data_IF_859182897102
#
_entry.id   IF_859182897102
#
_cell.length_a   1.000
_cell.length_b   1.000
_cell.length_c   1.000
_cell.angle_alpha   90.00
_cell.angle_beta   90.00
_cell.angle_gamma   90.00
#
_symmetry.space_group_name_H-M   'P 1'
#
loop_
_entity.id
_entity.type
_entity.pdbx_description
1 polymer ?
#
# COMPACT_ATOMS: atom_id res chain seq x y z
N UNK A 1 -42.70 29.11 -14.96
CA UNK A 1 -41.92 30.62 -14.70
C UNK A 1 -40.12 29.87 -14.82
N UNK A 2 -40.08 29.96 -15.76
CA UNK A 2 -38.35 29.84 -16.06
C UNK A 2 -37.09 31.06 -15.91
N UNK A 3 -36.47 30.61 -15.08
CA UNK A 3 -35.72 31.57 -15.09
C UNK A 3 -33.99 30.49 -15.34
N UNK A 4 -33.86 31.48 -16.26
CA UNK A 4 -32.24 30.72 -17.07
C UNK A 4 -31.22 31.51 -15.63
N UNK A 5 -29.92 30.67 -15.61
CA UNK A 5 -28.97 31.02 -15.44
C UNK A 5 -27.67 30.44 -15.95
N UNK A 6 -27.15 31.21 -17.12
CA UNK A 6 -25.75 31.02 -18.41
C UNK A 6 -24.61 30.59 -17.74
N UNK A 7 -24.21 30.07 -18.43
CA UNK A 7 -22.75 29.50 -18.53
C UNK A 7 -21.52 30.85 -18.69
N UNK A 8 -20.02 30.33 -18.69
CA UNK A 8 -18.98 30.81 -19.30
C UNK A 8 -18.15 31.86 -18.28
N UNK A 9 -17.03 31.38 -17.88
CA UNK A 9 -16.16 31.81 -17.19
C UNK A 9 -14.41 31.85 -18.54
N UNK A 10 -14.36 32.64 -18.89
CA UNK A 10 -13.07 33.06 -19.97
C UNK A 10 -11.68 32.12 -20.03
N UNK A 11 -11.10 31.88 -21.25
CA UNK A 11 -9.92 31.94 -20.95
C UNK A 11 -9.32 32.84 -21.29
N UNK A 12 -7.85 32.78 -20.94
CA UNK A 12 -6.63 33.58 -20.95
C UNK A 12 -5.68 33.26 -22.10
N UNK A 13 -5.76 33.44 -23.09
CA UNK A 13 -4.27 33.00 -24.57
C UNK A 13 -3.71 34.24 -24.89
N UNK A 14 -2.46 34.64 -25.09
CA UNK A 14 -1.58 34.96 -26.04
C UNK A 14 -0.81 36.26 -25.12
N UNK A 15 -0.17 36.32 -25.42
CA UNK A 15 1.23 36.19 -26.04
C UNK A 15 2.71 37.08 -26.04
N UNK A 16 3.81 36.24 -26.22
CA UNK A 16 5.22 36.97 -26.89
C UNK A 16 5.83 38.12 -26.54
N UNK A 17 7.25 38.26 -26.54
CA UNK A 17 8.54 39.30 -26.98
C UNK A 17 8.60 40.30 -26.10
N UNK A 18 9.67 41.25 -25.97
CA UNK A 18 11.77 40.89 -26.69
C UNK A 18 12.06 41.28 -25.91
N UNK A 19 13.26 41.26 -25.80
CA UNK A 19 14.94 41.76 -25.35
C UNK A 19 14.85 43.59 -26.08
N UNK A 20 15.89 44.47 -25.67
CA UNK A 20 17.06 44.23 -25.39
C UNK A 20 18.14 45.40 -24.88
N UNK A 21 19.07 44.77 -24.64
CA UNK A 21 20.11 46.28 -24.23
C UNK A 21 21.17 45.60 -23.01
N UNK A 22 22.24 45.79 -23.14
CA UNK A 22 23.47 46.14 -23.68
C UNK A 22 24.62 45.89 -22.96
N UNK A 23 25.91 45.50 -24.27
CA UNK A 23 27.64 45.47 -23.37
C UNK A 23 27.92 46.77 -23.08
N UNK A 24 28.49 46.69 -22.24
CA UNK A 24 30.27 47.01 -22.94
C UNK A 24 31.20 46.02 -22.42
N UNK A 25 31.92 45.24 -23.56
CA UNK A 25 33.65 45.76 -23.55
C UNK A 25 35.03 45.43 -22.43
N UNK A 26 35.13 44.82 -22.40
CA UNK A 26 36.78 43.97 -22.17
C UNK A 26 37.52 44.57 -21.45
N UNK A 27 38.85 43.65 -20.38
CA UNK A 27 40.00 43.76 -20.42
C UNK A 27 40.77 43.14 -20.21
N UNK A 28 41.58 42.45 -21.23
CA UNK A 28 42.58 41.46 -21.02
C UNK A 28 43.64 41.27 -20.03
N UNK A 29 44.78 40.20 -20.03
CA UNK A 29 44.89 39.25 -19.35
C UNK A 29 46.49 39.94 -18.03
N UNK A 30 46.36 39.47 -16.80
CA UNK A 30 47.45 39.00 -15.76
C UNK A 30 47.75 37.87 -15.31
N UNK A 31 48.92 37.37 -15.41
CA UNK A 31 49.65 36.15 -15.74
C UNK A 31 49.54 35.58 -13.98
N UNK A 32 49.25 34.33 -13.68
CA UNK A 32 50.05 33.84 -12.98
C UNK A 32 51.28 33.11 -12.66
N UNK A 33 52.02 33.02 -11.56
CA UNK A 33 53.27 32.50 -11.03
C UNK A 33 52.93 31.11 -10.86
N UNK A 34 53.73 30.41 -10.95
CA UNK A 34 53.59 28.49 -10.79
C UNK A 34 53.84 28.53 -9.39
N UNK A 35 53.12 27.30 -8.53
CA UNK A 35 53.85 26.66 -7.39
C UNK A 35 53.10 25.16 -7.45
N UNK A 36 54.04 24.93 -7.79
CA UNK A 36 55.04 23.37 -7.12
C UNK A 36 53.81 22.24 -6.42
N UNK A 37 54.08 21.34 -7.89
CA UNK A 37 53.10 19.76 -6.83
C UNK A 37 53.88 19.61 -6.39
N UNK A 38 53.57 18.96 -5.14
CA UNK A 38 54.17 17.72 -4.40
C UNK A 38 53.51 16.53 -4.69
N UNK A 39 54.12 16.12 -5.34
CA UNK A 39 53.98 14.34 -6.03
C UNK A 39 53.89 13.57 -4.78
N UNK A 40 52.27 12.87 -4.75
CA UNK A 40 51.96 11.96 -4.13
C UNK A 40 51.73 10.85 -4.71
N UNK A 41 52.35 9.85 -5.03
CA UNK A 41 52.22 8.12 -5.51
C UNK A 41 50.65 7.88 -5.40
N UNK A 42 50.64 7.23 -6.57
CA UNK A 42 49.29 6.42 -6.23
C UNK A 42 49.06 5.46 -5.10
N UNK A 43 48.13 5.97 -4.53
CA UNK A 43 47.54 4.90 -3.50
C UNK A 43 46.88 3.47 -4.40
N UNK A 44 47.29 2.25 -3.58
CA UNK A 44 46.70 0.97 -4.10
C UNK A 44 45.27 1.09 -3.76
N UNK A 45 44.67 0.85 -4.92
CA UNK A 45 43.45 1.05 -5.24
C UNK A 45 42.70 -0.78 -4.61
N UNK A 46 42.22 -0.80 -3.22
CA UNK A 46 41.46 -1.83 -2.53
C UNK A 46 40.24 -2.40 -3.73
N UNK A 47 39.91 -3.07 -4.42
CA UNK A 47 38.91 -3.31 -5.13
C UNK A 47 37.70 -3.10 -4.18
N UNK A 48 36.75 -2.33 -4.45
CA UNK A 48 35.58 -2.20 -4.24
C UNK A 48 34.67 -3.65 -4.23
N UNK A 49 34.88 -3.98 -2.98
CA UNK A 49 33.87 -5.32 -2.73
C UNK A 49 32.20 -5.18 -2.99
N UNK A 50 31.57 -5.35 -3.97
CA UNK A 50 30.17 -5.64 -4.09
C UNK A 50 29.36 -5.58 -2.57
N UNK A 51 28.58 -5.08 -2.08
CA UNK A 51 27.62 -5.03 -1.21
C UNK A 51 26.89 -6.46 -1.58
N UNK A 52 27.24 -7.53 -1.38
CA UNK A 52 26.40 -9.17 -1.06
C UNK A 52 25.51 -8.59 0.43
N UNK A 53 24.40 -8.74 -0.58
CA UNK A 53 23.17 -8.76 0.60
C UNK A 53 23.52 -9.81 1.29
N UNK A 54 23.52 -9.79 2.51
CA UNK A 54 22.83 -11.17 3.02
C UNK A 54 21.75 -11.60 3.02
N UNK A 55 21.57 -13.25 2.76
CA UNK A 55 20.43 -13.48 2.80
C UNK A 55 19.67 -12.75 4.15
N UNK A 56 18.41 -12.50 3.97
CA UNK A 56 17.24 -12.47 4.85
C UNK A 56 16.79 -13.83 5.97
N UNK A 57 17.05 -13.38 6.68
CA UNK A 57 16.78 -14.43 7.60
C UNK A 57 15.17 -14.61 7.76
N UNK A 58 14.41 -15.74 7.40
CA UNK A 58 13.09 -16.17 7.88
C UNK A 58 12.72 -15.10 9.19
N UNK A 59 11.86 -14.41 8.84
CA UNK A 59 10.99 -13.21 10.05
C UNK A 59 10.50 -13.54 10.81
N UNK A 60 10.69 -13.50 11.88
CA UNK A 60 9.99 -13.71 13.21
C UNK A 60 9.01 -13.97 13.56
N UNK A 61 7.50 -14.50 13.24
CA UNK A 61 6.44 -13.81 13.51
C UNK A 61 5.94 -12.82 14.64
N UNK A 62 5.42 -12.05 14.76
CA UNK A 62 4.97 -10.57 15.54
C UNK A 62 3.82 -10.84 15.98
N UNK A 63 2.91 -11.15 15.97
CA UNK A 63 1.41 -11.21 15.69
C UNK A 63 0.18 -12.12 15.51
N UNK A 64 0.27 -13.06 16.64
CA UNK A 64 -1.47 -13.83 16.08
C UNK A 64 -2.18 -13.59 15.79
N UNK A 65 -2.41 -13.29 14.07
CA UNK A 65 -3.82 -12.48 13.76
C UNK A 65 -5.03 -12.99 14.63
N UNK A 66 -4.96 -14.09 15.00
CA UNK A 66 -6.57 -15.26 15.61
C UNK A 66 -6.32 -14.73 17.02
N UNK A 67 -5.33 -14.05 17.99
CA UNK A 67 -5.35 -13.36 19.50
C UNK A 67 -6.24 -12.00 19.41
N UNK A 68 -6.91 -11.15 17.96
CA UNK A 68 -6.82 -10.14 18.00
C UNK A 68 -8.25 -9.39 18.54
N UNK A 69 -8.68 -9.03 18.67
CA UNK A 69 -10.20 -8.66 19.14
C UNK A 69 -11.14 -8.08 18.11
N UNK A 70 -10.02 -7.80 17.00
CA UNK A 70 -10.70 -7.83 15.97
C UNK A 70 -9.83 -7.96 14.80
N UNK A 71 -10.61 -8.71 13.31
CA UNK A 71 -10.30 -8.51 12.59
C UNK A 71 -9.24 -7.01 11.59
N UNK A 72 -7.66 -7.75 11.85
CA UNK A 72 -7.56 -6.83 10.96
C UNK A 72 -8.06 -6.55 9.44
N UNK A 73 -7.46 -5.68 8.86
CA UNK A 73 -7.65 -5.37 7.71
C UNK A 73 -6.60 -6.02 6.63
N UNK A 74 -7.34 -6.63 5.26
CA UNK A 74 -6.07 -7.12 5.22
C UNK A 74 -6.01 -8.73 5.39
N UNK A 75 -6.72 -9.29 6.61
CA UNK A 75 -6.77 -10.41 7.10
C UNK A 75 -7.53 -11.63 6.11
N UNK A 76 -7.12 -12.55 5.73
CA UNK A 76 -8.06 -14.05 5.77
C UNK A 76 -8.36 -14.81 6.44
N UNK A 77 -9.68 -14.97 6.56
CA UNK A 77 -10.55 -15.54 6.91
C UNK A 77 -11.25 -16.63 6.11
N UNK A 78 -11.99 -17.77 7.17
CA UNK A 78 -12.66 -18.77 6.34
C UNK A 78 -14.03 -18.64 7.38
N UNK A 79 -15.36 -19.00 6.48
CA UNK A 79 -16.72 -19.33 7.10
C UNK A 79 -16.80 -20.75 7.88
N UNK A 80 -17.01 -20.04 9.35
CA UNK A 80 -16.82 -21.39 10.43
C UNK A 80 -17.92 -22.23 10.49
N UNK A 81 -19.03 -21.59 10.13
CA UNK A 81 -20.96 -22.28 10.43
C UNK A 81 -21.35 -22.91 8.50
N UNK A 82 -22.27 -23.76 9.11
CA UNK A 82 -22.49 -23.82 8.03
C UNK A 82 -22.70 -23.33 6.08
N UNK A 83 -23.65 -22.27 6.69
CA UNK A 83 -24.13 -20.99 5.78
C UNK A 83 -23.92 -19.86 6.43
N UNK A 84 -23.72 -18.48 5.39
CA UNK A 84 -22.84 -17.58 5.98
C UNK A 84 -23.85 -16.76 5.02
N UNK A 85 -24.84 -15.78 5.11
CA UNK A 85 -24.90 -14.42 4.29
C UNK A 85 -24.09 -13.55 3.57
N UNK A 86 -23.69 -13.23 2.38
CA UNK A 86 -23.30 -12.38 1.75
C UNK A 86 -23.82 -11.18 1.99
N UNK A 87 -24.17 -9.44 2.21
CA UNK A 87 -24.90 -8.93 2.42
C UNK A 87 -24.48 -7.63 1.30
N UNK A 88 -25.22 -6.87 1.12
CA UNK A 88 -25.09 -5.45 0.39
C UNK A 88 -24.50 -4.55 1.48
N UNK A 89 -25.23 -4.43 3.03
CA UNK A 89 -24.88 -3.77 3.46
C UNK A 89 -24.74 -4.33 5.27
N UNK A 90 -24.36 -4.51 6.45
CA UNK A 90 -23.85 -4.53 7.33
C UNK A 90 -25.52 -4.38 8.24
N UNK A 91 -25.96 -5.64 7.90
CA UNK A 91 -27.29 -5.77 8.18
C UNK A 91 -28.41 -7.18 7.89
N UNK A 92 -29.10 -7.46 9.00
CA UNK A 92 -29.70 -8.79 8.39
C UNK A 92 -30.96 -8.45 7.46
N UNK A 93 -31.42 -7.27 7.59
CA UNK A 93 -32.37 -7.11 6.15
C UNK A 93 -32.17 -6.33 5.25
N UNK A 94 -30.55 -6.56 5.04
CA UNK A 94 -30.28 -5.78 3.79
C UNK A 94 -30.04 -7.01 2.46
N UNK A 95 -29.96 -6.61 1.45
CA UNK A 95 -30.35 -7.77 0.31
C UNK A 95 -29.17 -8.48 0.35
N UNK A 96 -29.63 -9.88 -0.03
CA UNK A 96 -28.69 -11.19 0.34
C UNK A 96 -28.06 -10.82 -0.88
N UNK A 97 -26.12 -10.93 -1.58
CA UNK A 97 -25.88 -10.84 -2.35
C UNK A 97 -25.25 -12.30 -2.54
N UNK A 98 -24.98 -13.36 -1.94
CA UNK A 98 -25.34 -14.57 -1.82
C UNK A 98 -25.25 -15.17 -0.80
N UNK A 99 -24.94 -16.94 -1.32
CA UNK A 99 -24.45 -17.75 0.09
C UNK A 99 -22.75 -17.91 0.32
N UNK A 100 -22.70 -17.92 1.11
CA UNK A 100 -21.40 -18.49 1.91
C UNK A 100 -21.23 -19.94 2.20
N UNK A 101 -20.97 -20.84 2.06
CA UNK A 101 -20.52 -22.27 2.49
C UNK A 101 -19.15 -21.84 3.55
N UNK A 102 -19.57 -23.37 4.26
CA UNK A 102 -17.76 -23.66 5.16
C UNK A 102 -17.34 -23.80 4.76
N UNK A 103 -15.88 -23.31 5.15
CA UNK A 103 -14.90 -23.62 4.35
C UNK A 103 -14.19 -22.10 2.56
N UNK A 104 -15.91 -21.62 2.51
CA UNK A 104 -15.26 -20.58 1.82
C UNK A 104 -14.22 -19.30 2.71
N UNK A 105 -13.27 -19.05 1.75
CA UNK A 105 -12.43 -18.14 2.12
C UNK A 105 -12.48 -16.75 1.32
N UNK A 106 -12.82 -15.73 2.59
CA UNK A 106 -12.86 -14.30 2.54
C UNK A 106 -11.45 -13.66 2.96
N UNK A 107 -11.44 -12.30 2.28
CA UNK A 107 -10.51 -11.15 2.61
C UNK A 107 -10.81 -10.14 3.31
N UNK A 108 -10.95 -9.95 4.46
CA UNK A 108 -11.22 -8.26 5.54
C UNK A 108 -10.91 -7.27 4.58
N UNK A 109 -11.96 -6.41 4.37
CA UNK A 109 -11.46 -4.99 3.61
C UNK A 109 -11.79 -3.87 4.95
N UNK A 110 -10.40 -3.03 4.20
CA UNK A 110 -9.55 -2.51 3.08
C UNK A 110 -8.26 -3.64 2.98
N UNK A 111 -7.86 -3.87 1.77
CA UNK A 111 -6.51 -4.29 1.75
C UNK A 111 -5.35 -3.27 1.05
N UNK A 112 -4.54 -3.05 0.50
CA UNK A 112 -3.53 -2.63 0.21
C UNK A 112 -4.08 -1.38 -0.79
N UNK A 113 -4.76 -1.57 -1.92
CA UNK A 113 -5.29 -1.04 -3.00
C UNK A 113 -6.69 -0.94 -3.40
N UNK A 114 -7.50 -1.58 -2.16
CA UNK A 114 -8.64 -2.05 -2.79
C UNK A 114 -9.44 -1.67 -1.15
N UNK A 115 -11.20 -1.08 -1.36
CA UNK A 115 -11.70 -0.75 -0.09
C UNK A 115 -12.92 -0.86 -0.84
N UNK A 116 -13.95 -1.63 0.35
CA UNK A 116 -15.74 -1.73 0.22
C UNK A 116 -15.82 -1.53 1.59
N UNK A 117 -14.81 -0.32 2.27
CA UNK A 117 -15.37 0.56 3.69
C UNK A 117 -14.44 -0.70 4.75
N UNK A 118 -14.71 0.09 5.81
CA UNK A 118 -14.13 -0.92 7.33
C UNK A 118 -15.32 -1.44 8.45
N UNK A 119 -14.86 -2.20 8.87
CA UNK A 119 -15.64 -2.88 9.83
C UNK A 119 -14.23 -2.83 11.53
N UNK A 120 -14.65 -3.50 12.57
CA UNK A 120 -16.21 -3.80 12.64
C UNK A 120 -17.14 -2.61 12.55
N UNK A 121 -18.01 -3.30 12.13
CA UNK A 121 -19.73 -2.67 12.32
C UNK A 121 -20.42 -3.38 13.26
N UNK A 122 -20.82 -2.97 14.52
CA UNK A 122 -22.16 -3.43 15.79
C UNK A 122 -23.46 -2.93 15.30
N UNK A 123 -24.47 -3.88 15.13
CA UNK A 123 -25.87 -3.58 14.20
C UNK A 123 -26.39 -4.71 14.60
N UNK A 124 -27.68 -4.95 14.90
CA UNK A 124 -28.52 -5.79 14.79
C UNK A 124 -28.29 -7.04 15.56
N UNK A 125 -27.53 -6.94 16.43
CA UNK A 125 -26.36 -7.44 17.34
C UNK A 125 -25.55 -8.73 17.23
N UNK A 126 -25.08 -8.26 15.98
CA UNK A 126 -23.73 -8.69 14.77
C UNK A 126 -23.02 -7.91 14.80
N UNK A 127 -21.59 -8.54 15.06
CA UNK A 127 -20.58 -8.15 14.35
C UNK A 127 -20.01 -7.82 13.01
N UNK A 128 -20.12 -6.89 11.99
CA UNK A 128 -20.33 -6.97 10.66
C UNK A 128 -18.68 -6.78 10.03
N UNK A 129 -18.22 -7.05 9.21
CA UNK A 129 -17.07 -6.96 8.42
C UNK A 129 -16.99 -6.92 6.96
N UNK A 130 -16.73 -5.51 6.34
CA UNK A 130 -16.71 -5.54 4.91
C UNK A 130 -15.74 -6.80 4.44
N UNK A 131 -16.14 -7.38 3.10
CA UNK A 131 -14.78 -9.12 2.60
C UNK A 131 -15.37 -8.63 1.31
N UNK A 132 -14.46 -9.36 0.71
CA UNK A 132 -14.24 -9.92 -0.84
C UNK A 132 -13.79 -11.16 -0.58
N UNK A 133 -14.87 -11.98 -1.50
CA UNK A 133 -14.90 -13.10 -1.92
C UNK A 133 -13.40 -13.85 -2.46
N UNK A 134 -13.11 -14.85 -2.29
CA UNK A 134 -11.79 -15.31 -3.06
C UNK A 134 -12.99 -16.44 -3.73
N UNK A 135 -11.39 -16.65 -4.76
CA UNK A 135 -12.12 -18.32 -5.12
C UNK A 135 -11.38 -19.46 -4.25
N UNK A 136 -10.67 -19.07 -3.52
CA UNK A 136 -10.49 -20.38 -2.41
C UNK A 136 -11.06 -20.79 -1.79
N UNK A 137 -11.27 -22.10 -1.04
CA UNK A 137 -11.99 -23.15 -0.25
C UNK A 137 -11.43 -24.09 0.95
N UNK A 138 -12.01 -24.32 1.72
CA UNK A 138 -11.22 -25.38 2.38
C UNK A 138 -10.63 -24.89 3.43
N UNK A 139 -10.88 -23.30 3.86
CA UNK A 139 -9.59 -22.35 4.81
C UNK A 139 -7.94 -22.52 4.35
N UNK A 140 -8.19 -22.81 2.75
CA UNK A 140 -6.85 -23.05 2.16
C UNK A 140 -6.32 -21.46 1.24
N UNK A 141 -5.25 -21.55 1.36
CA UNK A 141 -4.34 -20.10 0.81
C UNK A 141 -3.87 -20.74 -0.64
N UNK A 142 -3.47 -19.75 -1.55
CA UNK A 142 -2.55 -20.05 -2.67
C UNK A 142 -1.16 -19.65 -2.01
N UNK A 143 0.23 -20.56 -2.22
CA UNK A 143 1.24 -20.47 -1.97
C UNK A 143 1.71 -19.41 -2.55
N UNK A 144 2.69 -18.30 -1.80
CA UNK A 144 3.61 -16.78 -2.20
C UNK A 144 4.13 -17.60 -3.42
N UNK A 145 4.18 -16.54 -4.75
CA UNK A 145 3.92 -15.21 -4.48
C UNK A 145 2.76 -14.80 -4.54
N UNK A 146 1.40 -15.94 -5.04
CA UNK A 146 -0.09 -15.87 -5.82
C UNK A 146 -0.35 -14.76 -4.56
N UNK A 147 -1.04 -14.01 -5.12
CA UNK A 147 -2.26 -13.07 -4.09
C UNK A 147 -3.46 -13.54 -4.39
N UNK A 148 -4.36 -14.09 -3.11
CA UNK A 148 -5.41 -14.69 -3.14
C UNK A 148 -6.33 -13.50 -3.66
N UNK A 149 -6.40 -12.37 -3.88
CA UNK A 149 -7.16 -11.46 -4.24
C UNK A 149 -7.05 -10.56 -5.79
N UNK A 150 -5.63 -11.47 -6.15
CA UNK A 150 -5.33 -11.16 -7.95
C UNK A 150 -6.57 -11.82 -8.41
N UNK A 151 -7.07 -10.90 -9.86
CA UNK A 151 -7.82 -11.42 -10.50
C UNK A 151 -7.32 -12.92 -11.27
N UNK A 152 -7.57 -14.06 -10.68
CA UNK A 152 -7.45 -15.15 -11.61
C UNK A 152 -8.76 -15.33 -12.59
N UNK A 153 -8.41 -15.00 -13.93
CA UNK A 153 -9.21 -15.22 -15.39
C UNK A 153 -10.63 -14.95 -15.03
N UNK A 154 -11.07 -13.89 -14.16
CA UNK A 154 -12.65 -13.17 -13.94
C UNK A 154 -12.71 -11.57 -14.66
N UNK A 155 -13.86 -12.18 -15.84
CA UNK A 155 -14.58 -10.93 -16.35
C UNK A 155 -15.46 -10.52 -15.15
N UNK A 156 -15.10 -9.71 -14.54
CA UNK A 156 -15.96 -8.57 -13.32
C UNK A 156 -15.64 -8.36 -12.28
N UNK A 157 -15.92 -7.30 -11.43
CA UNK A 157 -15.61 -7.00 -10.62
C UNK A 157 -15.78 -8.26 -9.17
N UNK A 158 -14.61 -8.11 -8.31
CA UNK A 158 -14.64 -9.15 -6.97
C UNK A 158 -15.97 -9.10 -6.35
N UNK A 159 -16.36 -10.38 -6.15
CA UNK A 159 -17.76 -10.08 -5.29
C UNK A 159 -17.26 -10.19 -4.02
N UNK A 160 -17.87 -8.65 -3.48
CA UNK A 160 -17.93 -7.84 -2.19
C UNK A 160 -19.24 -7.63 -1.78
N UNK A 161 -19.18 -7.41 -0.38
CA UNK A 161 -20.18 -7.03 0.51
C UNK A 161 -19.68 -7.18 1.95
N UNK A 162 -20.77 -7.47 3.02
CA UNK A 162 -20.70 -7.53 4.39
C UNK A 162 -21.45 -9.04 5.15
N UNK A 163 -20.39 -9.10 5.80
CA UNK A 163 -21.19 -10.43 6.41
C UNK A 163 -20.98 -10.53 8.15
N UNK A 164 -21.93 -11.21 9.12
CA UNK A 164 -21.66 -11.12 10.04
C UNK A 164 -20.63 -11.99 10.56
N UNK A 165 -19.84 -11.35 11.47
CA UNK A 165 -18.50 -12.34 12.18
C UNK A 165 -18.73 -12.88 13.35
N UNK A 166 -19.75 -12.90 14.05
CA UNK A 166 -20.23 -13.39 15.52
C UNK A 166 -21.91 -12.77 15.60
N UNK A 167 -22.46 -13.54 16.26
CA UNK A 167 -23.68 -12.91 17.23
C UNK A 167 -23.31 -11.77 18.57
N UNK A 168 -22.16 -12.01 19.06
CA UNK A 168 -21.69 -11.72 20.63
C UNK A 168 -21.86 -12.92 21.29
N UNK A 169 -21.87 -14.12 20.77
CA UNK A 169 -21.91 -15.25 21.54
C UNK A 169 -20.72 -16.43 20.97
N UNK A 170 -21.48 -16.35 19.60
CA UNK A 170 -20.82 -17.69 18.51
C UNK A 170 -19.83 -16.78 17.25
N UNK A 171 -19.20 -17.26 16.96
CA UNK A 171 -17.90 -17.16 15.99
C UNK A 171 -18.44 -17.50 14.29
N UNK A 172 -18.20 -17.00 13.86
CA UNK A 172 -19.14 -17.25 12.50
C UNK A 172 -18.22 -17.44 11.34
N UNK A 173 -16.39 -16.80 11.80
CA UNK A 173 -15.40 -16.73 11.29
C UNK A 173 -14.36 -17.03 11.52
N UNK A 174 -13.87 -17.76 11.03
CA UNK A 174 -12.21 -18.46 11.69
C UNK A 174 -11.38 -17.79 11.24
N UNK A 175 -9.84 -17.49 11.66
CA UNK A 175 -9.04 -16.65 11.12
C UNK A 175 -7.78 -17.65 10.21
N UNK A 176 -7.37 -17.38 9.22
CA UNK A 176 -6.51 -18.26 8.36
C UNK A 176 -5.24 -18.06 9.12
N UNK A 177 -4.14 -18.74 9.10
CA UNK A 177 -2.66 -18.59 9.14
C UNK A 177 -2.33 -17.60 8.50
N UNK A 178 -0.79 -16.80 8.29
CA UNK A 178 -0.60 -15.76 7.68
C UNK A 178 0.99 -16.99 7.14
N UNK A 179 0.99 -16.82 5.76
CA UNK A 179 1.75 -17.03 4.64
C UNK A 179 3.34 -16.51 4.78
N UNK A 180 3.51 -16.88 5.82
CA UNK A 180 5.32 -15.93 5.81
C UNK A 180 6.11 -16.70 4.85
N UNK A 181 6.85 -15.94 4.10
CA UNK A 181 7.61 -16.47 3.02
C UNK A 181 9.07 -17.05 3.78
N UNK A 182 9.47 -17.85 3.12
CA UNK A 182 10.61 -18.40 3.54
C UNK A 182 11.88 -17.79 2.71
N UNK A 183 11.66 -17.15 1.48
CA UNK A 183 12.32 -15.74 1.07
C UNK A 183 11.58 -14.92 0.83
N UNK A 184 12.33 -13.91 1.38
CA UNK A 184 12.31 -11.97 1.87
C UNK A 184 12.68 -11.26 0.39
N UNK A 185 11.48 -11.81 -1.09
CA UNK A 185 11.54 -10.92 -2.47
C UNK A 185 10.45 -10.11 -2.58
N UNK A 186 10.94 -9.22 -2.86
CA UNK A 186 9.13 -7.96 -3.58
C UNK A 186 7.89 -9.49 -4.42
N UNK A 187 8.75 -10.25 -4.84
CA UNK A 187 7.86 -11.09 -5.18
C UNK A 187 6.70 -11.88 -4.49
N UNK A 188 7.22 -12.21 -3.12
CA UNK A 188 6.64 -13.15 -2.32
C UNK A 188 6.05 -11.80 -1.46
N UNK A 189 6.34 -10.64 -1.27
CA UNK A 189 5.86 -9.35 -0.24
C UNK A 189 5.04 -9.22 -0.66
N UNK A 190 5.05 -8.85 -2.18
CA UNK A 190 3.69 -8.51 -2.96
C UNK A 190 2.24 -9.55 -3.24
N UNK A 191 2.73 -10.68 -3.04
CA UNK A 191 1.95 -12.03 -2.72
C UNK A 191 0.90 -11.68 -1.95
N UNK A 192 1.18 -11.16 -0.62
CA UNK A 192 0.96 -11.46 1.07
C UNK A 192 -0.01 -10.09 0.72
N UNK A 193 -1.07 -10.68 1.64
CA UNK A 193 -1.92 -9.77 2.31
C UNK A 193 -1.28 -8.54 3.42
N UNK A 194 -1.44 -7.47 3.35
CA UNK A 194 -1.45 -6.54 4.90
C UNK A 194 -1.11 -7.33 5.93
N UNK A 195 -2.14 -7.60 6.43
CA UNK A 195 -2.07 -8.79 7.87
C UNK A 195 -1.22 -8.99 7.99
N UNK A 196 -0.71 -10.30 6.64
CA UNK A 196 0.17 -11.04 6.81
C UNK A 196 1.51 -10.46 7.11
N UNK A 197 1.90 -9.04 6.53
CA UNK A 197 2.94 -8.46 6.51
C UNK A 197 3.78 -8.24 8.25
N UNK A 198 1.90 -7.69 8.47
CA UNK A 198 1.96 -7.18 10.47
C UNK A 198 2.31 -8.19 10.98
N UNK A 199 2.12 -9.75 10.63
CA UNK A 199 2.25 -10.74 11.27
C UNK A 199 3.53 -11.36 10.86
N UNK A 200 4.36 -11.72 9.86
CA UNK A 200 5.29 -12.20 9.58
C UNK A 200 6.21 -11.24 9.86
N UNK A 201 6.77 -9.73 9.69
CA UNK A 201 7.98 -8.78 10.08
C UNK A 201 7.80 -8.33 11.16
N UNK A 202 8.76 -8.83 12.18
CA UNK A 202 9.12 -8.27 13.48
C UNK A 202 10.34 -7.31 13.27
N UNK A 203 10.96 -7.16 12.06
CA UNK A 203 11.86 -6.30 12.31
C UNK A 203 12.05 -6.24 10.20
N UNK A 204 13.32 -4.49 10.03
CA UNK A 204 13.03 -4.13 8.97
C UNK A 204 13.14 -5.29 7.30
N UNK A 205 12.70 -4.97 6.35
CA UNK A 205 13.21 -6.13 5.49
C UNK A 205 13.59 -4.95 4.38
N UNK A 206 14.40 -5.57 3.72
CA UNK A 206 14.98 -4.80 2.06
C UNK A 206 14.32 -5.66 1.17
N UNK A 207 13.61 -4.71 0.30
CA UNK A 207 12.73 -5.46 -0.77
C UNK A 207 13.71 -4.30 -2.14
N UNK A 208 14.48 -4.90 -3.33
CA UNK A 208 14.64 -4.26 -4.69
C UNK A 208 13.54 -4.53 -5.65
N UNK A 209 13.23 -3.39 -6.05
CA UNK A 209 12.59 -3.55 -7.85
C UNK A 209 12.52 -2.30 -8.24
N UNK A 210 10.93 -1.59 -8.74
CA UNK A 210 11.02 -0.10 -9.86
C UNK A 210 10.01 0.54 -9.07
N UNK A 211 10.80 1.22 -8.50
CA UNK A 211 9.88 2.82 -7.61
C UNK A 211 9.17 3.76 -8.78
N UNK A 212 7.53 3.02 -8.68
CA UNK A 212 7.13 4.03 -9.56
C UNK A 212 5.95 5.23 -9.16
N UNK A 213 5.37 5.76 -10.20
CA UNK A 213 4.49 6.80 -9.70
C UNK A 213 4.23 7.27 -8.20
N UNK A 214 4.80 7.98 -8.09
CA UNK A 214 3.72 9.16 -6.49
C UNK A 214 3.20 9.64 -6.47
N UNK A 215 1.92 9.28 -5.93
CA UNK A 215 1.12 9.57 -5.41
C UNK A 215 -0.36 9.11 -7.07
N UNK A 216 0.15 8.16 -7.12
CA UNK A 216 -0.99 7.12 -7.76
C UNK A 216 -2.03 6.76 -7.38
N UNK A 217 -2.58 6.87 -6.03
CA UNK A 217 -3.65 5.72 -5.58
C UNK A 217 -4.89 6.70 -6.00
N UNK A 218 -4.84 8.37 -6.00
CA UNK A 218 -5.59 8.97 -6.55
C UNK A 218 -6.79 9.90 -4.95
N UNK A 219 -8.05 10.44 -4.86
CA UNK A 219 -8.41 11.19 -4.17
C UNK A 219 -9.18 9.79 -3.43
N UNK A 220 -8.68 9.97 -1.78
CA UNK A 220 -10.00 9.33 -0.90
C UNK A 220 -11.15 10.08 -0.24
N UNK A 221 -11.94 9.77 -0.38
CA UNK A 221 -13.25 10.88 0.20
C UNK A 221 -13.04 10.42 1.79
N UNK A 222 -12.59 11.45 2.96
CA UNK A 222 -12.95 11.15 4.26
C UNK A 222 -12.12 11.46 5.38
N UNK A 223 -11.35 11.79 6.37
CA UNK A 223 -10.68 12.27 7.39
C UNK A 223 -9.45 11.15 7.85
N UNK A 224 -8.56 11.29 7.84
CA UNK A 224 -7.41 10.51 8.14
C UNK A 224 -6.38 11.05 8.43
N UNK A 225 -5.88 10.47 9.77
CA UNK A 225 -4.69 11.45 10.55
C UNK A 225 -3.54 9.95 10.92
N UNK A 226 -2.39 10.07 10.87
CA UNK A 226 -1.65 11.31 9.73
C UNK A 226 -2.01 10.63 8.51
N UNK A 227 -1.86 11.78 7.67
CA UNK A 227 -2.82 11.46 6.51
C UNK A 227 -1.14 10.68 5.59
N UNK A 228 -0.49 10.72 5.47
CA UNK A 228 0.53 9.88 4.72
C UNK A 228 0.71 8.68 5.29
N UNK A 229 0.07 8.48 5.98
CA UNK A 229 0.19 6.67 6.38
C UNK A 229 -1.37 6.27 6.70
N UNK A 230 -2.20 7.11 6.97
CA UNK A 230 -3.87 6.59 6.92
C UNK A 230 -4.55 6.91 6.05
N UNK A 231 -4.27 7.62 4.96
CA UNK A 231 -5.20 7.60 3.95
C UNK A 231 -4.85 6.61 3.06
N UNK A 232 -6.01 5.99 2.52
CA UNK A 232 -5.63 4.60 1.61
C UNK A 232 -5.12 4.82 0.21
N UNK A 233 -5.57 5.84 -0.36
CA UNK A 233 -4.61 5.95 -1.76
C UNK A 233 -3.12 7.08 -1.42
N UNK A 234 -2.96 7.59 -0.45
CA UNK A 234 -1.63 8.42 0.03
C UNK A 234 -0.27 7.35 0.04
N UNK A 235 -0.26 6.25 -1.33
CA UNK A 235 1.09 5.30 -1.50
C UNK A 235 2.31 5.97 -2.55
N UNK A 236 3.44 5.16 -2.17
CA UNK A 236 3.83 5.24 -3.66
C UNK A 236 4.22 3.83 -3.44
N UNK A 237 4.43 3.25 -4.96
CA UNK A 237 4.58 1.95 -4.75
C UNK A 237 5.63 1.16 -6.13
N UNK A 238 6.14 -0.06 -5.49
CA UNK A 238 7.55 -1.08 -6.17
C UNK A 238 6.78 -2.02 -6.84
N UNK A 239 7.48 -2.30 -7.71
CA UNK A 239 7.00 -3.38 -8.76
C UNK A 239 8.22 -4.14 -9.35
N UNK A 240 7.77 -5.67 -9.13
CA UNK A 240 8.68 -6.20 -9.90
C UNK A 240 8.74 -6.29 -11.41
N UNK A 241 7.70 -5.83 -11.97
CA UNK A 241 7.65 -5.77 -13.34
C UNK A 241 6.51 -4.42 -13.84
N UNK A 242 7.36 -3.07 -13.78
CA UNK A 242 6.88 -2.31 -14.25
C UNK A 242 5.55 -2.12 -15.80
N UNK A 243 6.28 -3.29 -16.52
CA UNK A 243 4.96 -3.61 -17.47
C UNK A 243 3.82 -4.29 -17.22
N UNK A 244 3.54 -4.72 -16.40
CA UNK A 244 2.88 -5.36 -16.19
C UNK A 244 1.44 -4.66 -15.52
N UNK A 245 1.55 -3.71 -14.91
CA UNK A 245 0.44 -3.16 -14.35
C UNK A 245 -0.41 -3.82 -13.21
N UNK A 246 -0.48 -4.89 -13.15
CA UNK A 246 -0.76 -5.69 -11.85
C UNK A 246 -0.25 -5.80 -10.65
N UNK A 247 -0.59 -5.00 -9.49
CA UNK A 247 -0.67 -5.23 -8.32
C UNK A 247 0.38 -4.57 -7.46
N UNK A 248 0.59 -3.61 -8.14
CA UNK A 248 1.91 -2.49 -7.30
C UNK A 248 2.00 -2.97 -5.66
N UNK A 249 3.47 -3.16 -4.94
CA UNK A 249 3.34 -3.17 -4.10
C UNK A 249 3.30 -1.77 -3.10
N UNK A 250 2.07 -1.13 -2.42
CA UNK A 250 2.08 -0.42 -2.16
C UNK A 250 3.03 0.25 -0.49
N UNK A 251 3.72 1.10 -0.29
CA UNK A 251 4.76 1.34 -0.05
C UNK A 251 4.56 3.19 0.47
N UNK A 252 5.12 3.37 1.85
CA UNK A 252 4.77 4.59 2.71
C UNK A 252 6.06 5.48 2.68
N UNK A 253 6.09 6.92 2.54
CA UNK A 253 7.59 7.66 3.13
C UNK A 253 7.12 8.65 3.90
N UNK A 254 7.07 8.04 5.05
CA UNK A 254 7.33 9.53 6.15
C UNK A 254 7.77 10.56 6.27
N UNK A 255 7.22 11.75 6.73
CA UNK A 255 7.27 13.01 6.61
C UNK A 255 9.17 13.19 7.71
N UNK A 256 9.62 14.11 6.67
CA UNK A 256 11.44 13.97 7.28
C UNK A 256 11.89 12.64 7.03
N UNK A 257 11.08 11.47 6.44
CA UNK A 257 12.00 9.98 5.59
C UNK A 257 12.84 10.44 4.81
N UNK A 258 13.19 8.90 3.81
CA UNK A 258 14.31 9.55 3.16
C UNK A 258 13.28 10.25 1.75
N UNK A 259 14.21 10.84 0.46
CA UNK A 259 13.43 11.53 -0.06
C UNK A 259 12.43 10.39 -1.14
N UNK A 260 12.13 10.84 -2.22
CA UNK A 260 11.39 9.52 -3.03
C UNK A 260 12.00 9.71 -4.05
N UNK A 261 12.54 8.75 -4.68
CA UNK A 261 13.21 8.52 -5.73
C UNK A 261 12.36 9.22 -7.50
N UNK A 262 12.80 9.62 -8.07
CA UNK A 262 12.35 9.35 -9.72
C UNK A 262 11.47 8.34 -10.26
N UNK A 263 10.61 8.61 -10.57
CA UNK A 263 9.44 7.42 -10.84
C UNK A 263 10.09 6.54 -12.11
N UNK A 264 10.18 5.16 -12.24
CA UNK A 264 10.92 4.42 -13.19
C UNK A 264 12.79 4.21 -12.54
N UNK A 265 12.99 4.88 -11.39
CA UNK A 265 13.84 3.99 -11.18
C UNK A 265 14.37 2.60 -10.21
N UNK A 266 14.83 1.97 -10.54
CA UNK A 266 15.30 0.87 -9.81
C UNK A 266 15.88 1.15 -8.61
N UNK A 267 15.65 0.70 -7.28
CA UNK A 267 15.78 0.96 -6.32
C UNK A 267 16.17 -0.19 -5.47
N UNK A 268 16.77 -0.46 -3.93
CA UNK A 268 16.53 -1.15 -3.09
C UNK A 268 16.23 -0.06 -2.14
N UNK A 269 15.46 -0.97 -1.73
CA UNK A 269 14.43 -0.01 -0.33
C UNK A 269 14.84 -1.07 1.08
N UNK A 270 14.83 -0.64 2.44
CA UNK A 270 14.34 -0.56 3.74
C UNK A 270 13.28 -0.44 4.41
N UNK A 271 12.07 -1.27 4.37
CA UNK A 271 10.73 -1.03 4.62
C UNK A 271 10.70 -2.08 6.11
N UNK A 272 9.46 -1.43 7.02
CA UNK A 272 9.22 -1.81 8.31
C UNK A 272 7.88 -1.57 8.18
N UNK A 273 6.78 -2.73 8.99
CA UNK A 273 5.50 -2.51 9.15
C UNK A 273 5.89 -2.08 10.82
N UNK A 274 4.50 -2.00 11.50
CA UNK A 274 4.67 -1.61 12.71
C UNK A 274 4.82 -0.21 13.16
N UNK A 275 5.33 0.79 12.43
CA UNK A 275 5.66 2.31 12.66
C UNK A 275 4.93 2.53 14.17
N UNK A 276 5.63 2.87 14.78
CA UNK A 276 4.95 3.58 16.51
C UNK A 276 3.98 4.15 16.41
N UNK A 277 3.67 5.41 15.02
CA UNK A 277 3.26 6.21 14.45
C UNK A 277 1.77 5.92 14.09
N UNK A 278 1.22 4.77 14.40
CA UNK A 278 0.10 4.22 13.89
C UNK A 278 -0.77 4.05 14.76
N UNK A 279 -0.01 4.31 16.17
CA UNK A 279 -0.91 4.23 18.32
C UNK A 279 -1.80 5.48 17.49
N UNK A 280 -1.43 6.25 16.97
CA UNK A 280 -2.09 8.10 16.47
C UNK A 280 -2.81 7.79 15.59
N UNK A 281 -3.75 6.41 14.77
CA UNK A 281 -4.46 6.51 13.78
C UNK A 281 -5.80 6.77 13.99
N UNK A 282 -6.19 7.65 13.51
CA UNK A 282 -7.96 8.08 13.31
C UNK A 282 -8.29 8.12 11.94
N UNK A 283 -9.38 7.76 11.33
CA UNK A 283 -9.86 7.18 10.10
C UNK A 283 -11.75 7.33 10.85
N UNK A 284 -12.20 8.59 9.25
CA UNK A 284 -13.53 8.75 9.34
C UNK A 284 -14.05 8.39 7.37
N UNK A 285 -14.20 7.42 7.12
CA UNK A 285 -14.19 7.36 6.07
C UNK A 285 -15.81 7.84 5.35
N UNK A 286 -15.36 8.38 4.49
CA UNK A 286 -16.07 9.53 3.66
C UNK A 286 -16.74 8.58 2.25
N UNK A 287 -16.49 6.96 2.63
CA UNK A 287 -17.19 6.77 1.26
C UNK A 287 -18.67 6.52 1.78
N UNK A 288 -19.70 7.45 0.51
CA UNK A 288 -20.85 7.05 -0.03
C UNK A 288 -21.86 8.90 0.93
N UNK A 289 -23.03 8.46 1.09
CA UNK A 289 -23.92 9.59 1.86
C UNK A 289 -23.77 10.51 3.52
N UNK A 290 -22.98 9.50 4.27
CA UNK A 290 -22.91 9.73 5.61
C UNK A 290 -21.15 9.21 6.02
N UNK A 291 -20.38 10.34 6.98
CA UNK A 291 -19.53 9.97 7.23
C UNK A 291 -19.07 9.17 8.28
N UNK A 292 -18.91 8.11 7.92
CA UNK A 292 -18.32 6.85 9.37
C UNK A 292 -17.18 6.77 10.16
N UNK A 293 -17.43 7.08 10.84
CA UNK A 293 -15.42 6.90 12.05
C UNK A 293 -15.65 5.69 12.17
N UNK A 294 -14.63 4.83 12.22
CA UNK A 294 -13.81 3.48 11.89
C UNK A 294 -13.34 3.18 13.50
N UNK A 295 -13.64 2.18 13.13
CA UNK A 295 -13.53 1.24 14.83
C UNK A 295 -12.06 2.00 15.13
N UNK A 296 -11.66 2.15 16.33
CA UNK A 296 -9.87 2.81 16.37
C UNK A 296 -8.88 1.74 16.05
N UNK A 297 -9.97 0.38 16.60
CA UNK A 297 -8.31 -0.62 16.59
C UNK A 297 -8.30 -1.04 15.51
N UNK A 298 -9.21 -0.77 14.54
CA UNK A 298 -8.84 -0.90 13.03
C UNK A 298 -8.17 -0.39 12.23
N UNK A 299 -8.34 1.32 12.81
CA UNK A 299 -7.73 2.36 12.11
C UNK A 299 -6.08 1.95 12.82
N UNK A 300 -5.58 1.63 14.03
CA UNK A 300 -4.45 1.29 14.18
C UNK A 300 -3.95 0.60 13.58
N UNK A 301 -4.54 -0.91 13.68
CA UNK A 301 -4.21 -1.86 12.54
C UNK A 301 -3.49 -1.80 11.60
N UNK A 302 -4.89 -0.92 10.78
CA UNK A 302 -4.73 -0.22 9.03
C UNK A 302 -3.85 0.20 8.93
N UNK A 303 -3.19 0.97 9.99
CA UNK A 303 -1.73 1.71 9.82
C UNK A 303 0.00 0.70 10.41
N UNK A 304 -0.33 0.05 11.10
CA UNK A 304 0.64 -1.18 11.30
C UNK A 304 1.05 -1.85 10.22
N UNK A 305 0.25 -2.36 9.73
CA UNK A 305 0.26 -3.45 8.23
C UNK A 305 1.01 -2.61 7.13
N UNK A 306 1.04 -1.08 7.08
CA UNK A 306 1.69 -0.22 6.42
C UNK A 306 3.25 -0.59 6.03
N UNK A 307 3.87 -0.84 5.19
CA UNK A 307 5.14 -0.61 4.54
C UNK A 307 5.84 0.84 4.95
N UNK A 308 6.79 1.18 5.61
CA UNK A 308 6.99 2.34 5.59
C UNK A 308 8.41 2.31 5.37
N UNK A 309 8.90 3.20 4.23
CA UNK A 309 10.06 3.48 3.99
C UNK A 309 11.33 3.90 4.56
N UNK A 310 12.51 3.30 5.16
CA UNK A 310 13.52 3.98 6.20
C UNK A 310 15.04 4.65 5.43
N UNK A 311 15.33 3.51 4.60
CA UNK A 311 16.15 4.16 3.63
C UNK A 311 15.90 3.64 2.01
N UNK A 312 16.51 4.42 1.27
CA UNK A 312 16.49 4.16 0.01
C UNK A 312 17.84 4.22 -0.58
N UNK A 313 17.80 2.99 -1.84
CA UNK A 313 19.61 3.55 -2.61
C UNK A 313 19.00 3.18 -4.04
N UNK A 314 19.62 4.68 -5.06
CA UNK A 314 19.01 4.06 -6.27
C UNK A 314 20.20 3.48 -7.11
N UNK A 315 19.88 2.32 -8.05
CA UNK A 315 20.26 1.68 -8.70
C UNK A 315 20.39 2.10 -10.59
N UNK A 316 20.30 3.61 -10.60
CA UNK A 316 19.55 3.99 -11.80
C UNK A 316 18.24 3.49 -12.34
N UNK A 317 18.13 4.52 -13.72
CA UNK A 317 16.72 4.09 -14.72
C UNK A 317 16.11 2.96 -14.54
N UNK A 318 14.95 2.29 -14.70
CA UNK A 318 14.55 1.01 -15.35
C UNK A 318 13.86 1.27 -16.75
N UNK A 319 14.61 0.89 -17.75
CA UNK A 319 14.95 0.76 -19.14
C UNK A 319 13.39 0.16 -19.41
N UNK A 320 12.54 -0.54 -18.75
CA UNK A 320 11.30 -1.55 -18.76
C UNK A 320 10.51 -0.63 -18.34
N UNK A 321 10.42 0.54 -17.63
CA UNK A 321 9.47 1.16 -17.13
C UNK A 321 8.54 2.01 -18.26
N UNK A 322 7.04 1.61 -18.43
CA UNK A 322 6.60 2.33 -19.33
C UNK A 322 6.70 3.96 -19.56
N UNK A 323 6.84 4.59 -20.42
CA UNK A 323 6.85 6.14 -20.79
C UNK A 323 5.50 6.79 -20.34
N UNK A 324 5.12 7.73 -19.25
CA UNK A 324 4.47 7.94 -18.90
C UNK A 324 3.64 9.59 -20.35
#
# INVERSE_FOLDING_TARGET
MRRLIATSLLGVLAACSSSPAASPTAAGPLAAPPSSEASLGPSPTIPAASPSIPPSIAPVATIAIGTLDVYPPGAAVEVAVKELNLRTKPSTSAKRVTLLSRGDVLVISPNDNISFGFGPVSKNGFTWYPVMLTEYRNGTLPPLPVSPTAPVNRTGPPLSGWVAANDGETPYLAPLAPRCPAVVDLENVQGMLAAERLACFGAPITLAGTYGCPGCGGVYVGTFKPLWLAVPQEFDFLSVNPAARIGPLAVRFAPGGPARPAAGTRVSVVVHVDDSRSTKCTMVDGAGTTATTVDKRTAVLYCRERLVVEQVQTMGPDPSFPPF
#
